data_IF_869410666321
#
_entry.id   IF_869410666321
#
_cell.length_a   1.000
_cell.length_b   1.000
_cell.length_c   1.000
_cell.angle_alpha   90.00
_cell.angle_beta   90.00
_cell.angle_gamma   90.00
#
_symmetry.space_group_name_H-M   'P 1'
#
loop_
_entity.id
_entity.type
_entity.pdbx_description
1 polymer ?
#
# COMPACT_ATOMS: atom_id res chain seq x y z
N UNK A 1 -13.96 0.06 -8.81
CA UNK A 1 -15.09 0.98 -9.80
C UNK A 1 -15.39 1.78 -9.49
N UNK A 2 -14.83 3.17 -9.64
CA UNK A 2 -15.47 4.03 -9.57
C UNK A 2 -16.52 4.79 -10.53
N UNK A 3 -17.11 4.15 -9.92
CA UNK A 3 -18.15 5.08 -10.96
C UNK A 3 -18.05 6.52 -11.11
N UNK A 4 -18.87 7.03 -12.19
CA UNK A 4 -18.07 8.30 -13.25
C UNK A 4 -19.36 9.23 -12.58
N UNK A 5 -19.42 9.45 -11.03
CA UNK A 5 -20.28 10.50 -10.35
C UNK A 5 -19.52 12.12 -10.78
N UNK A 6 -20.23 12.28 -11.71
CA UNK A 6 -20.17 14.14 -12.15
C UNK A 6 -20.11 14.72 -10.63
N UNK A 7 -20.28 14.13 -9.22
CA UNK A 7 -20.35 15.16 -8.14
C UNK A 7 -19.64 14.49 -7.45
N UNK A 8 -18.48 15.84 -6.60
CA UNK A 8 -17.82 15.87 -5.69
C UNK A 8 -18.53 15.34 -4.57
N UNK A 9 -19.35 14.98 -3.98
CA UNK A 9 -20.16 14.95 -3.14
C UNK A 9 -19.84 13.22 -2.66
N UNK A 10 -20.53 12.66 -4.01
CA UNK A 10 -20.50 11.36 -3.72
C UNK A 10 -19.60 10.29 -4.41
N UNK A 11 -17.91 10.94 -4.66
CA UNK A 11 -16.48 11.38 -4.79
C UNK A 11 -16.25 11.18 -3.19
N UNK A 12 -15.93 11.66 -2.46
CA UNK A 12 -15.94 12.23 -1.03
C UNK A 12 -16.17 11.26 -0.30
N UNK A 13 -17.73 10.92 -0.14
CA UNK A 13 -18.44 9.52 0.80
C UNK A 13 -17.94 8.40 0.04
N UNK A 14 -18.11 7.91 -1.20
CA UNK A 14 -17.18 6.85 -1.32
C UNK A 14 -15.46 6.53 -0.87
N UNK A 15 -14.57 7.62 -0.72
CA UNK A 15 -13.56 7.92 -0.70
C UNK A 15 -13.56 7.50 1.12
N UNK A 16 -14.26 7.96 2.17
CA UNK A 16 -14.67 8.23 3.32
C UNK A 16 -15.11 7.05 3.86
N UNK A 17 -15.91 5.91 3.19
CA UNK A 17 -16.73 4.91 2.91
C UNK A 17 -15.41 3.95 3.23
N UNK A 18 -14.84 3.87 1.89
CA UNK A 18 -14.06 2.50 1.77
C UNK A 18 -12.41 3.29 2.67
N UNK A 19 -12.01 4.25 2.90
CA UNK A 19 -11.23 4.35 3.23
C UNK A 19 -11.05 4.13 4.89
N UNK A 20 -12.45 4.27 5.93
CA UNK A 20 -12.80 3.91 7.16
C UNK A 20 -13.07 2.31 6.71
N UNK A 21 -13.42 1.60 6.20
CA UNK A 21 -13.68 0.21 5.86
C UNK A 21 -12.22 -0.52 5.69
N UNK A 22 -11.15 -0.27 5.11
CA UNK A 22 -9.62 -0.55 4.78
C UNK A 22 -8.95 -0.39 6.20
N UNK A 23 -9.09 0.50 6.98
CA UNK A 23 -8.40 1.03 8.20
C UNK A 23 -9.30 0.38 9.56
N UNK A 24 -10.11 0.30 9.76
CA UNK A 24 -10.86 -0.82 10.28
C UNK A 24 -10.75 -2.04 10.57
N UNK A 25 -10.67 -2.71 9.03
CA UNK A 25 -10.70 -4.43 9.10
C UNK A 25 -8.98 -4.71 9.08
N UNK A 26 -8.20 -3.81 8.37
CA UNK A 26 -6.88 -3.57 8.48
C UNK A 26 -6.42 -3.82 9.96
N UNK A 27 -6.77 -2.54 10.49
CA UNK A 27 -6.19 -2.82 11.78
C UNK A 27 -6.81 -3.51 12.78
N UNK A 28 -7.83 -4.67 12.86
CA UNK A 28 -8.23 -5.66 13.76
C UNK A 28 -6.90 -6.76 12.93
N UNK A 29 -6.99 -6.85 11.51
CA UNK A 29 -5.70 -7.93 11.01
C UNK A 29 -4.26 -7.79 11.15
N UNK A 30 -4.31 -6.59 11.49
CA UNK A 30 -3.12 -6.44 11.91
C UNK A 30 -2.25 -6.44 13.14
N UNK A 31 -3.49 -5.60 14.25
CA UNK A 31 -3.23 -5.95 15.67
C UNK A 31 -3.68 -7.69 15.88
N UNK A 32 -4.40 -8.58 15.47
CA UNK A 32 -4.16 -10.21 15.04
C UNK A 32 -2.72 -10.33 15.04
N UNK A 33 -2.00 -10.10 13.58
CA UNK A 33 -0.84 -10.61 13.38
C UNK A 33 -0.17 -10.35 14.08
N UNK A 34 0.40 -8.99 14.57
CA UNK A 34 1.54 -8.47 15.61
C UNK A 34 1.15 -9.09 17.16
N UNK A 35 0.47 -8.99 17.29
CA UNK A 35 -0.28 -9.72 18.51
C UNK A 35 0.55 -11.34 18.73
N UNK A 36 -0.09 -12.19 17.48
CA UNK A 36 0.89 -13.46 17.22
C UNK A 36 2.23 -13.50 17.14
N UNK A 37 2.71 -12.44 16.78
CA UNK A 37 4.24 -11.77 16.04
C UNK A 37 5.18 -11.71 17.86
N UNK A 38 3.99 -11.81 18.86
CA UNK A 38 4.66 -11.64 20.41
C UNK A 38 4.06 -9.96 21.19
N UNK A 39 3.53 -9.36 20.31
CA UNK A 39 3.49 -7.88 21.02
C UNK A 39 2.46 -7.97 22.10
N UNK A 40 3.04 -7.42 23.14
CA UNK A 40 2.50 -7.18 24.81
C UNK A 40 0.90 -6.87 24.50
N UNK A 41 -0.19 -7.39 25.39
CA UNK A 41 -1.24 -7.57 25.25
C UNK A 41 -2.06 -6.16 26.39
N UNK A 42 -1.41 -6.36 27.68
CA UNK A 42 -2.17 -5.89 29.26
C UNK A 42 -1.75 -4.51 29.11
N UNK A 43 -0.04 -4.32 28.72
CA UNK A 43 1.06 -3.31 29.41
C UNK A 43 0.47 -2.43 28.63
N UNK A 44 0.65 -2.86 26.98
CA UNK A 44 1.16 -1.45 25.79
C UNK A 44 0.00 -1.34 24.85
N UNK A 45 -1.36 -1.59 25.40
CA UNK A 45 -2.23 -2.08 23.93
C UNK A 45 -2.72 -0.96 23.09
N UNK A 46 -2.05 0.22 23.67
CA UNK A 46 -2.47 1.61 22.75
C UNK A 46 -1.74 1.62 22.14
N UNK A 47 -0.31 1.23 22.00
CA UNK A 47 1.27 1.13 21.42
C UNK A 47 0.76 0.52 20.53
N UNK A 48 0.19 -0.97 20.58
CA UNK A 48 0.37 -2.10 19.70
C UNK A 48 -0.93 -1.93 18.84
N UNK A 49 -2.24 -1.45 19.33
CA UNK A 49 -2.82 -0.91 18.15
C UNK A 49 -2.52 0.47 17.16
N UNK A 50 -1.64 1.65 18.14
CA UNK A 50 -1.39 2.20 16.71
C UNK A 50 0.05 2.01 15.60
N UNK A 51 0.30 0.67 16.36
CA UNK A 51 0.81 0.26 15.26
C UNK A 51 0.93 -0.41 14.02
N UNK A 52 -0.94 -1.32 14.83
CA UNK A 52 -1.50 -2.05 13.92
C UNK A 52 -2.22 -0.93 13.05
N UNK A 53 -2.42 0.44 13.14
CA UNK A 53 -3.01 1.23 12.41
C UNK A 53 -2.34 2.01 11.56
N UNK A 54 -1.07 1.86 11.94
CA UNK A 54 0.00 2.48 11.00
C UNK A 54 0.32 1.77 10.02
N UNK A 55 0.38 0.37 10.34
CA UNK A 55 0.30 -0.76 9.18
C UNK A 55 -1.10 -0.72 8.34
N UNK A 56 -2.30 -0.40 8.56
CA UNK A 56 -3.24 -0.28 8.22
C UNK A 56 -3.14 0.40 7.10
N UNK A 57 -2.97 1.81 7.58
CA UNK A 57 -2.56 2.85 6.96
C UNK A 57 -1.98 2.35 5.29
N UNK A 58 -0.48 1.53 5.91
CA UNK A 58 0.40 1.77 4.50
C UNK A 58 -0.15 0.42 3.79
N UNK A 59 -0.85 -0.32 4.35
CA UNK A 59 -1.40 -1.46 3.25
C UNK A 59 -2.67 -1.72 3.13
N UNK A 60 -3.71 -1.54 3.75
CA UNK A 60 -5.37 -2.10 3.51
C UNK A 60 -5.81 -0.81 3.01
N UNK A 61 -5.40 0.12 3.73
CA UNK A 61 -5.82 1.56 3.33
C UNK A 61 -6.34 2.12 1.63
N UNK A 62 -4.67 2.06 1.49
CA UNK A 62 -4.62 1.95 0.13
C UNK A 62 -4.84 1.41 -0.96
N UNK A 63 -5.09 0.00 -0.72
CA UNK A 63 -6.01 -1.04 -1.38
C UNK A 63 -7.32 -1.24 -1.30
N UNK A 64 -8.33 -0.31 -0.13
CA UNK A 64 -9.76 0.02 -0.06
C UNK A 64 -9.79 1.10 -0.81
N UNK A 65 -9.02 2.04 -0.97
CA UNK A 65 -9.40 3.29 -1.53
C UNK A 65 -9.06 3.03 -3.36
N UNK A 66 -8.19 2.20 -3.78
CA UNK A 66 -7.77 2.19 -5.48
C UNK A 66 -9.10 1.49 -5.53
N UNK A 67 -9.07 0.25 -5.00
CA UNK A 67 -9.83 -0.96 -5.76
C UNK A 67 -11.24 -1.02 -4.88
N UNK A 68 -11.98 -0.60 -4.21
CA UNK A 68 -12.88 -1.10 -3.56
C UNK A 68 -12.72 -2.04 -2.45
N UNK A 69 -13.95 -2.96 -1.75
CA UNK A 69 -14.11 -3.86 -0.35
C UNK A 69 -13.64 -5.06 -1.48
N UNK A 70 -13.22 -5.32 -2.59
CA UNK A 70 -12.53 -6.81 -3.02
C UNK A 70 -11.59 -6.92 -2.80
N UNK A 71 -11.96 -8.05 -1.39
CA UNK A 71 -10.90 -8.79 -0.90
C UNK A 71 -10.31 -9.95 -2.20
N UNK A 72 -10.87 -10.03 -2.78
CA UNK A 72 -10.49 -11.41 -3.55
C UNK A 72 -8.86 -10.45 -4.85
N UNK A 73 -9.38 -9.43 -4.80
CA UNK A 73 -8.31 -8.56 -5.20
C UNK A 73 -6.84 -7.88 -4.46
N UNK A 74 -7.62 -7.65 -3.16
CA UNK A 74 -6.36 -7.15 -2.41
C UNK A 74 -5.29 -8.50 -1.91
N UNK A 75 -5.73 -10.01 -2.03
CA UNK A 75 -5.07 -10.98 -1.51
C UNK A 75 -4.06 -10.61 -2.98
N UNK A 76 -4.83 -11.18 -4.16
CA UNK A 76 -3.50 -11.03 -5.58
C UNK A 76 -2.79 -10.22 -5.44
N UNK A 77 -2.84 -8.76 -5.34
CA UNK A 77 -2.27 -7.66 -5.24
C UNK A 77 -0.83 -7.56 -4.14
N UNK A 78 -1.19 -7.91 -3.23
CA UNK A 78 -0.68 -8.42 -1.70
C UNK A 78 0.18 -9.75 -2.30
N UNK A 79 -0.50 -10.97 -2.17
CA UNK A 79 0.89 -12.43 -2.42
C UNK A 79 1.33 -12.21 -3.67
N UNK A 80 1.22 -11.12 -4.58
CA UNK A 80 2.00 -10.47 -5.78
C UNK A 80 1.45 -12.17 -6.92
N UNK A 81 0.23 -12.65 -6.66
CA UNK A 81 0.00 -14.23 -7.45
C UNK A 81 -0.46 -13.85 -8.95
N UNK A 82 0.03 -12.41 -9.34
CA UNK A 82 0.00 -11.81 -10.71
C UNK A 82 1.22 -11.73 -10.95
N UNK A 83 2.09 -11.73 -11.23
CA UNK A 83 3.67 -11.67 -11.49
C UNK A 83 3.63 -12.09 -12.77
N UNK A 84 2.77 -13.70 -13.04
CA UNK A 84 2.72 -14.09 -14.34
C UNK A 84 2.74 -13.18 -15.22
N UNK A 85 1.07 -12.42 -14.61
CA UNK A 85 0.10 -11.81 -15.68
C UNK A 85 0.48 -10.46 -16.07
N UNK A 86 1.91 -9.65 -15.10
CA UNK A 86 2.40 -8.17 -14.70
C UNK A 86 3.38 -8.69 -15.72
N UNK A 87 3.97 -9.65 -16.01
CA UNK A 87 5.27 -9.46 -17.05
C UNK A 87 4.94 -9.64 -18.64
N UNK A 88 3.34 -10.23 -18.47
CA UNK A 88 2.47 -10.72 -19.97
C UNK A 88 2.22 -9.12 -20.37
N UNK A 89 2.00 -7.89 -19.15
CA UNK A 89 1.63 -6.43 -19.26
C UNK A 89 2.58 -5.77 -19.58
N UNK A 90 4.12 -5.91 -19.26
CA UNK A 90 5.14 -5.51 -19.57
C UNK A 90 5.64 -5.42 -21.16
N UNK A 91 5.13 -6.48 -21.94
CA UNK A 91 4.98 -6.99 -23.32
C UNK A 91 4.06 -6.47 -24.39
N UNK A 92 2.52 -6.10 -23.48
CA UNK A 92 1.64 -5.82 -24.47
C UNK A 92 1.41 -4.07 -24.35
N UNK A 93 2.32 -3.45 -23.17
CA UNK A 93 2.31 -1.81 -22.53
C UNK A 93 1.73 -0.83 -24.07
N UNK A 94 2.04 -1.41 -25.07
CA UNK A 94 1.88 -0.15 -26.34
C UNK A 94 0.51 -0.61 -26.61
N UNK A 95 -0.53 -1.73 -26.64
CA UNK A 95 -1.55 -2.23 -26.93
C UNK A 95 -2.78 -1.95 -25.76
N UNK A 96 -2.28 -1.63 -24.78
CA UNK A 96 -3.12 -1.40 -23.35
C UNK A 96 -3.57 0.13 -23.14
N UNK A 97 -5.09 -0.08 -22.98
CA UNK A 97 -5.87 0.81 -22.97
C UNK A 97 -5.31 2.15 -21.69
N UNK A 98 -5.75 3.14 -21.51
CA UNK A 98 -5.47 4.10 -20.85
C UNK A 98 -5.75 3.70 -18.76
N UNK A 99 -7.03 3.65 -19.00
CA UNK A 99 -7.22 2.74 -17.71
C UNK A 99 -6.41 1.80 -17.10
N UNK A 100 -5.62 0.66 -18.60
CA UNK A 100 -5.96 -0.69 -17.75
C UNK A 100 -4.07 0.05 -16.92
N UNK A 101 -2.92 0.98 -17.66
CA UNK A 101 -2.21 1.41 -17.30
C UNK A 101 -2.26 2.38 -16.12
N UNK A 102 -3.35 2.87 -16.14
CA UNK A 102 -3.42 3.58 -14.70
C UNK A 102 -3.79 2.58 -13.39
N UNK A 103 -4.21 1.16 -13.75
CA UNK A 103 -4.76 0.24 -12.55
C UNK A 103 -3.42 -0.16 -12.68
N UNK A 104 -2.37 -0.84 -13.50
CA UNK A 104 -1.38 -1.14 -13.27
C UNK A 104 -0.74 -0.21 -11.94
N UNK A 105 -0.42 0.98 -12.61
CA UNK A 105 0.97 1.51 -11.71
C UNK A 105 -0.11 1.70 -10.37
N UNK A 106 -1.55 2.11 -10.24
CA UNK A 106 -2.11 1.84 -8.73
C UNK A 106 -1.50 0.40 -8.42
N UNK A 107 -1.41 -0.67 -8.77
CA UNK A 107 -1.52 -1.91 -8.22
C UNK A 107 0.34 -1.37 -7.81
N UNK A 108 1.31 -1.39 -8.33
CA UNK A 108 2.32 -1.15 -8.53
C UNK A 108 2.58 -0.46 -7.49
N UNK A 109 2.01 0.61 -7.27
CA UNK A 109 2.02 1.70 -5.94
C UNK A 109 1.71 1.00 -4.69
N UNK A 110 0.36 0.52 -4.48
CA UNK A 110 0.21 -0.32 -3.40
C UNK A 110 1.23 -1.35 -2.79
N UNK A 111 1.78 -2.34 -3.59
CA UNK A 111 2.24 -3.45 -3.32
C UNK A 111 3.79 -2.73 -3.04
N UNK A 112 4.68 -1.77 -4.04
CA UNK A 112 5.27 -1.25 -2.75
C UNK A 112 5.46 -0.71 -1.60
N UNK A 113 4.42 0.03 -1.75
CA UNK A 113 4.15 0.95 -0.11
C UNK A 113 3.76 -0.74 0.81
N UNK A 114 3.02 -1.59 0.48
CA UNK A 114 2.79 -2.43 1.45
C UNK A 114 3.81 -3.27 1.54
N UNK A 115 4.72 -3.82 0.47
CA UNK A 115 5.73 -5.11 1.22
C UNK A 115 6.82 -3.99 1.61
N UNK A 116 7.23 -2.51 1.22
CA UNK A 116 8.16 -1.75 2.12
C UNK A 116 7.94 -1.79 3.67
N UNK A 117 6.52 -1.33 3.67
CA UNK A 117 5.88 -1.16 5.24
C UNK A 117 6.01 -2.24 5.89
N UNK A 118 5.81 -3.53 5.56
CA UNK A 118 5.58 -4.90 6.50
C UNK A 118 6.93 -5.27 6.34
N UNK A 119 8.02 -5.57 5.54
CA UNK A 119 9.27 -5.87 5.52
C UNK A 119 10.00 -5.07 6.53
N UNK A 120 9.65 -3.59 6.36
CA UNK A 120 10.69 -2.91 7.27
C UNK A 120 10.23 -2.91 8.89
N UNK A 121 9.06 -3.03 8.96
CA UNK A 121 8.35 -3.04 10.32
C UNK A 121 8.90 -4.34 10.78
N UNK A 122 9.26 -5.87 10.39
CA UNK A 122 9.21 -6.49 10.55
C UNK A 122 11.24 -6.57 10.51
N UNK A 123 11.91 -5.93 9.70
CA UNK A 123 13.20 -5.49 9.99
C UNK A 123 13.01 -4.92 11.54
N UNK A 124 12.82 -3.57 11.23
CA UNK A 124 12.13 -2.86 12.95
C UNK A 124 12.12 -4.04 14.10
N UNK A 125 11.82 -4.99 14.20
CA UNK A 125 11.51 -5.58 15.45
C UNK A 125 12.89 -6.38 15.59
N UNK A 126 13.93 -6.57 15.01
CA UNK A 126 15.13 -7.46 15.37
C UNK A 126 15.92 -6.70 16.39
N UNK A 127 15.76 -5.20 15.96
CA UNK A 127 16.90 -4.46 17.75
C UNK A 127 15.80 -4.99 18.94
N UNK A 128 14.91 -5.74 18.89
CA UNK A 128 14.36 -5.88 20.36
C UNK A 128 14.52 -6.98 21.41
N UNK A 129 14.70 -7.69 20.49
CA UNK A 129 15.64 -8.97 20.89
C UNK A 129 16.82 -8.45 21.71
N UNK A 130 17.61 -7.84 21.00
CA UNK A 130 19.06 -7.54 21.18
C UNK A 130 19.44 -7.05 22.70
N UNK A 131 18.05 -6.47 23.21
CA UNK A 131 18.25 -5.39 24.77
C UNK A 131 19.56 -4.99 24.85
N UNK A 132 19.73 -3.82 23.78
CA UNK A 132 20.96 -2.19 24.18
C UNK A 132 20.68 -1.54 25.02
N UNK A 133 19.33 -1.70 26.17
CA UNK A 133 19.26 -1.12 27.02
C UNK A 133 18.83 0.02 26.54
N UNK A 134 18.49 0.70 25.51
CA UNK A 134 18.36 1.96 24.75
C UNK A 134 17.25 2.72 24.87
N UNK A 135 16.20 3.51 25.17
CA UNK A 135 15.14 4.15 25.10
C UNK A 135 14.42 3.86 23.91
N UNK A 136 15.27 4.12 22.50
CA UNK A 136 14.91 4.09 21.09
C UNK A 136 14.37 2.55 20.97
N UNK A 137 14.76 1.38 21.55
CA UNK A 137 14.26 0.21 21.46
C UNK A 137 12.62 -0.46 22.06
N UNK A 138 12.40 0.36 22.70
CA UNK A 138 11.09 0.19 23.38
C UNK A 138 10.24 -0.33 22.08
N UNK A 139 9.19 -1.05 22.73
CA UNK A 139 8.25 -1.55 21.92
C UNK A 139 7.07 0.10 21.90
N UNK A 140 6.90 0.29 20.27
CA UNK A 140 6.72 -0.32 18.92
C UNK A 140 8.17 0.55 18.71
N UNK A 141 8.88 1.47 18.87
CA UNK A 141 9.63 2.33 18.17
C UNK A 141 9.86 2.08 16.80
N UNK A 142 10.91 1.08 17.53
CA UNK A 142 12.01 0.41 16.44
C UNK A 142 11.19 -0.45 15.19
N UNK A 143 9.61 -0.74 15.29
CA UNK A 143 8.95 -1.17 14.43
C UNK A 143 8.36 0.34 13.62
N UNK A 144 8.18 1.11 14.50
CA UNK A 144 7.44 2.44 13.60
C UNK A 144 8.49 2.87 12.70
N UNK A 145 9.42 3.02 13.18
CA UNK A 145 10.64 3.73 12.21
C UNK A 145 10.97 2.99 10.58
N UNK A 146 11.19 1.56 11.37
CA UNK A 146 11.05 0.14 10.47
C UNK A 146 9.88 0.64 9.28
N UNK A 147 8.43 0.84 9.75
CA UNK A 147 7.50 0.78 8.96
C UNK A 147 7.90 2.04 7.88
N UNK A 148 7.77 3.00 8.74
CA UNK A 148 8.37 4.30 7.87
C UNK A 148 9.43 4.54 6.52
N UNK A 149 10.41 4.24 6.82
CA UNK A 149 11.38 3.99 6.36
C UNK A 149 11.53 2.69 5.49
N UNK A 150 11.15 1.91 5.64
CA UNK A 150 10.63 0.86 4.51
C UNK A 150 9.51 0.80 3.59
N UNK A 151 8.75 1.45 3.92
CA UNK A 151 7.58 2.01 2.99
C UNK A 151 8.42 3.16 1.95
N UNK A 152 8.68 4.48 2.91
CA UNK A 152 9.43 5.71 1.79
C UNK A 152 10.52 4.65 0.72
N UNK A 153 11.75 3.67 1.29
CA UNK A 153 12.11 2.84 0.55
C UNK A 153 11.55 2.44 -0.79
N UNK A 154 10.50 1.06 -0.73
CA UNK A 154 9.62 0.98 -1.37
C UNK A 154 8.85 1.97 -2.25
N UNK A 155 8.56 3.34 -1.91
CA UNK A 155 8.16 4.42 -2.89
C UNK A 155 9.44 4.51 -3.77
N UNK A 156 10.38 4.82 -3.28
CA UNK A 156 11.54 5.08 -3.69
C UNK A 156 11.77 4.56 -4.96
N UNK A 157 11.69 3.04 -4.66
CA UNK A 157 12.54 2.32 -5.65
C UNK A 157 11.07 2.32 -6.97
N UNK A 158 10.04 2.56 -6.52
CA UNK A 158 9.19 2.44 -7.60
C UNK A 158 9.16 3.77 -8.53
N UNK A 159 9.73 4.68 -7.75
CA UNK A 159 9.70 6.19 -8.48
C UNK A 159 10.66 6.05 -9.38
N UNK A 160 12.22 5.69 -8.95
CA UNK A 160 13.15 4.78 -9.60
C UNK A 160 12.80 3.97 -11.02
N UNK A 161 12.28 3.11 -11.04
CA UNK A 161 11.60 2.66 -11.58
C UNK A 161 10.59 3.09 -12.98
N UNK A 162 10.01 4.06 -12.60
CA UNK A 162 9.20 4.99 -13.47
C UNK A 162 10.10 5.88 -13.85
N UNK A 163 11.08 6.58 -13.54
CA UNK A 163 12.36 7.19 -14.06
C UNK A 163 12.79 6.45 -15.49
N UNK A 164 12.76 5.25 -15.20
CA UNK A 164 13.61 4.44 -15.89
C UNK A 164 12.96 4.52 -17.33
N UNK A 165 11.80 4.13 -16.92
CA UNK A 165 10.40 4.41 -18.11
C UNK A 165 10.04 4.77 -18.33
N UNK A 166 10.30 6.44 -18.35
CA UNK A 166 9.37 7.42 -18.14
C UNK A 166 8.75 7.98 -19.61
N UNK A 167 9.98 7.34 -20.82
CA UNK A 167 9.06 7.80 -22.08
C UNK A 167 7.56 6.86 -22.44
N UNK A 168 7.76 5.76 -21.87
CA UNK A 168 6.02 4.83 -21.60
C UNK A 168 5.25 5.73 -21.27
N UNK A 169 5.01 6.45 -20.80
CA UNK A 169 4.36 6.84 -19.48
C UNK A 169 4.20 8.11 -19.38
N UNK A 170 5.18 8.47 -20.66
CA UNK A 170 4.85 10.29 -20.97
C UNK A 170 3.77 10.46 -22.33
N UNK A 171 4.06 9.08 -22.68
CA UNK A 171 2.91 8.77 -23.98
C UNK A 171 1.36 8.54 -23.25
N UNK A 172 1.57 7.98 -22.08
CA UNK A 172 -0.02 8.26 -21.29
C UNK A 172 -0.65 9.01 -20.93
N UNK A 173 0.31 10.25 -21.09
CA UNK A 173 -0.21 11.73 -20.58
C UNK A 173 -0.85 12.30 -21.78
N UNK A 174 0.42 12.20 -22.72
CA UNK A 174 0.14 13.08 -23.77
C UNK A 174 -0.99 12.85 -24.83
N UNK A 175 -1.27 11.49 -24.81
CA UNK A 175 -2.10 10.60 -25.38
C UNK A 175 -3.36 10.85 -24.83
N UNK A 176 -3.35 10.90 -23.64
CA UNK A 176 -4.97 10.73 -22.40
C UNK A 176 -5.18 12.33 -22.68
N UNK A 177 -3.92 13.31 -23.01
CA UNK A 177 -5.01 14.86 -23.64
C UNK A 177 -5.19 15.22 -24.78
N UNK A 178 -4.91 14.85 -25.89
CA UNK A 178 -5.45 14.57 -27.44
C UNK A 178 -6.63 14.04 -27.59
N UNK A 179 -6.98 12.67 -26.55
CA UNK A 179 -8.68 12.11 -26.48
C UNK A 179 -9.41 13.38 -25.71
N UNK A 180 -9.25 14.00 -25.17
CA UNK A 180 -10.42 14.82 -24.72
C UNK A 180 -10.03 16.16 -25.11
N UNK A 181 -9.73 16.98 -26.37
CA UNK A 181 -10.57 17.48 -27.40
C UNK A 181 -10.76 16.95 -28.57
N UNK A 182 -11.37 15.69 -28.89
CA UNK A 182 -12.13 15.52 -29.79
C UNK A 182 -13.44 14.59 -29.01
#
# INVERSE_FOLDING_TARGET
MFSKSNNSRDFLQSFFRHGVFGLTIGGIVWFVVVVLFGAPLYQLLDRSLLLSLLLAAFTTFPLSIHFGPNVSMWIQIVLNLGWKDKMYTLTTWNKASKKEKYQIFLQAYSTASCVGAVVGTYVGAFPIPLDWDRPWQQWPLTCVYGCLVGNSMGMLGLWIHLQTHKAQFQDVLRNGQAARIE
#
